data_IF_073847860835
#
_entry.id   IF_073847860835
#
_cell.length_a   1.000
_cell.length_b   1.000
_cell.length_c   1.000
_cell.angle_alpha   90.00
_cell.angle_beta   90.00
_cell.angle_gamma   90.00
#
_symmetry.space_group_name_H-M   'P 1'
#
loop_
_entity.id
_entity.type
_entity.pdbx_description
1 polymer ?
#
# COMPACT_ATOMS: atom_id res chain seq x y z
N UNK A 1 -9.89 -14.13 -10.61
CA UNK A 1 -9.26 -13.72 -10.49
C UNK A 1 -8.00 -13.53 -10.22
N UNK A 2 -7.25 -12.74 -11.40
CA UNK A 2 -5.63 -13.32 -11.79
C UNK A 2 -4.81 -12.56 -10.73
N UNK A 3 -3.57 -13.32 -10.04
CA UNK A 3 -2.80 -13.16 -9.44
C UNK A 3 -1.41 -12.15 -9.41
N UNK A 4 -2.17 -10.70 -10.84
CA UNK A 4 -1.20 -9.85 -11.26
C UNK A 4 -1.73 -8.66 -10.66
N UNK A 5 -2.47 -8.24 -9.80
CA UNK A 5 -2.83 -7.28 -9.02
C UNK A 5 -1.96 -6.45 -7.80
N UNK A 6 -1.68 -7.43 -7.05
CA UNK A 6 -0.49 -7.51 -6.14
C UNK A 6 0.90 -6.93 -7.03
N UNK A 7 1.26 -7.19 -7.97
CA UNK A 7 2.49 -6.54 -8.76
C UNK A 7 2.77 -5.05 -9.20
N UNK A 8 1.50 -4.03 -9.04
CA UNK A 8 0.92 -2.86 -8.69
C UNK A 8 2.07 -2.49 -7.60
N UNK A 9 3.66 -2.56 -7.43
CA UNK A 9 4.44 -2.69 -6.65
C UNK A 9 5.04 -1.69 -6.31
N UNK A 10 4.77 -0.84 -4.95
CA UNK A 10 5.61 0.23 -4.88
C UNK A 10 7.04 -0.20 -5.32
N UNK A 11 7.90 0.75 -6.55
CA UNK A 11 9.21 -0.37 -6.92
C UNK A 11 10.40 0.14 -5.39
N UNK A 12 10.09 -0.35 -4.70
CA UNK A 12 10.28 0.01 -3.43
C UNK A 12 10.22 -0.90 -2.12
N UNK A 13 11.49 -1.82 -1.76
CA UNK A 13 11.44 -2.43 -0.60
C UNK A 13 10.59 -2.62 0.74
N UNK A 14 9.86 -1.39 1.11
CA UNK A 14 9.43 -0.43 1.58
C UNK A 14 7.97 -0.87 2.89
N UNK A 15 7.06 -1.55 1.93
CA UNK A 15 5.67 -1.98 2.72
C UNK A 15 6.07 -3.28 2.74
N UNK A 16 5.82 -3.81 4.28
CA UNK A 16 5.64 -5.03 4.28
C UNK A 16 3.78 -5.46 3.93
N UNK A 17 3.91 -6.12 2.95
CA UNK A 17 2.46 -6.58 2.64
C UNK A 17 1.56 -7.34 3.87
N UNK A 18 0.45 -7.67 3.73
CA UNK A 18 -0.70 -7.88 4.51
C UNK A 18 0.04 -9.79 4.64
N UNK A 19 0.24 -9.82 3.40
CA UNK A 19 0.74 -11.58 3.12
C UNK A 19 1.90 -11.68 3.49
N UNK A 20 2.77 -11.23 3.52
CA UNK A 20 4.16 -11.13 4.73
C UNK A 20 4.06 -11.21 5.68
N UNK A 21 2.77 -11.05 6.06
CA UNK A 21 2.83 -11.21 8.08
C UNK A 21 2.01 -12.59 8.13
N UNK A 22 1.67 -12.79 7.05
CA UNK A 22 1.20 -14.08 7.34
C UNK A 22 1.90 -15.27 7.23
N UNK A 23 2.79 -15.24 6.01
CA UNK A 23 3.85 -16.12 5.62
C UNK A 23 5.03 -15.93 6.89
N UNK A 24 5.05 -14.80 7.35
CA UNK A 24 6.35 -14.61 8.65
C UNK A 24 5.73 -13.58 9.58
N UNK A 25 5.07 -15.01 10.76
CA UNK A 25 4.47 -13.91 11.88
C UNK A 25 5.07 -13.39 12.92
N UNK A 26 6.48 -13.68 12.83
CA UNK A 26 7.70 -12.90 13.85
C UNK A 26 7.44 -11.78 13.28
N UNK A 27 7.22 -10.84 11.76
CA UNK A 27 7.30 -9.96 12.01
C UNK A 27 6.52 -8.75 12.53
N UNK A 28 5.53 -9.26 13.28
CA UNK A 28 3.49 -8.78 13.42
C UNK A 28 4.20 -7.43 14.18
N UNK A 29 5.32 -7.32 14.81
CA UNK A 29 6.06 -6.43 15.99
C UNK A 29 6.32 -5.21 14.89
N UNK A 30 6.61 -5.85 13.32
CA UNK A 30 6.65 -4.15 12.51
C UNK A 30 5.55 -3.58 12.33
N UNK A 31 4.52 -4.15 12.63
CA UNK A 31 2.99 -4.25 12.11
C UNK A 31 2.46 -2.40 12.62
N UNK A 32 3.56 -1.69 13.79
CA UNK A 32 2.54 -0.21 13.36
C UNK A 32 3.14 0.75 12.72
N UNK A 33 4.98 0.64 12.47
CA UNK A 33 5.88 0.74 11.49
C UNK A 33 5.11 0.74 9.78
N UNK A 34 4.92 -0.59 9.76
CA UNK A 34 3.81 -1.09 8.57
C UNK A 34 2.48 0.14 7.96
N UNK A 35 2.07 0.43 9.44
CA UNK A 35 0.68 0.83 9.05
C UNK A 35 1.14 2.39 8.86
N UNK A 36 2.67 3.10 9.64
CA UNK A 36 2.40 4.38 9.93
C UNK A 36 3.42 4.79 8.28
N UNK A 37 4.01 4.07 7.55
CA UNK A 37 4.40 4.27 6.63
C UNK A 37 3.52 3.85 4.81
N UNK A 38 2.54 3.04 5.59
CA UNK A 38 1.33 2.76 4.73
C UNK A 38 0.19 4.10 4.41
N UNK A 39 0.03 4.28 5.64
CA UNK A 39 -0.59 5.72 5.53
C UNK A 39 0.60 7.15 4.43
N UNK A 40 1.77 7.28 4.91
CA UNK A 40 2.46 8.16 4.56
C UNK A 40 2.72 7.64 2.74
N UNK A 41 2.48 7.14 2.60
CA UNK A 41 2.82 6.35 0.95
C UNK A 41 1.52 6.54 0.82
N UNK A 42 -0.12 6.22 1.52
CA UNK A 42 -1.29 6.64 1.02
C UNK A 42 -1.56 8.34 0.46
N UNK A 43 -0.56 9.33 1.48
CA UNK A 43 -0.96 10.62 0.69
C UNK A 43 0.17 11.20 -0.18
N UNK A 44 0.97 10.20 -0.58
CA UNK A 44 2.01 10.55 -1.93
C UNK A 44 1.08 10.01 -2.79
N UNK A 45 0.55 9.07 -3.05
CA UNK A 45 -0.60 8.49 -3.90
C UNK A 45 -1.55 9.46 -4.01
N UNK A 46 -2.34 10.05 -3.37
CA UNK A 46 -3.28 11.18 -3.27
C UNK A 46 -2.56 12.52 -4.24
N UNK A 47 -1.23 13.14 -3.67
CA UNK A 47 -0.59 13.90 -4.77
C UNK A 47 -0.35 13.68 -5.90
N UNK A 48 -0.08 12.33 -6.38
CA UNK A 48 0.11 12.14 -7.90
C UNK A 48 -1.43 11.91 -8.39
N UNK A 49 -2.60 11.50 -7.64
CA UNK A 49 -3.58 11.26 -8.32
C UNK A 49 -4.32 13.02 -8.79
N UNK A 50 -4.16 14.17 -7.60
CA UNK A 50 -4.23 15.33 -7.95
C UNK A 50 -3.91 16.02 -9.02
N UNK A 51 -2.32 15.37 -9.17
CA UNK A 51 -1.61 16.45 -9.62
C UNK A 51 -1.53 16.92 -11.09
N UNK A 52 -2.41 17.59 -11.65
CA UNK A 52 -2.77 18.14 -12.86
C UNK A 52 -1.45 17.81 -14.59
N UNK A 53 -0.19 17.62 -13.68
CA UNK A 53 0.95 17.72 -14.60
C UNK A 53 1.08 16.19 -15.07
N UNK A 54 0.64 15.14 -14.01
CA UNK A 54 0.92 14.00 -14.64
C UNK A 54 -0.29 13.48 -15.65
N UNK A 55 0.56 12.31 -16.48
CA UNK A 55 -0.36 12.15 -17.48
C UNK A 55 -1.86 11.10 -16.61
N UNK A 56 -2.64 10.81 -17.36
CA UNK A 56 -3.74 10.36 -17.13
C UNK A 56 -3.80 8.49 -16.84
N UNK A 57 -2.12 8.00 -17.28
CA UNK A 57 -2.09 6.99 -17.43
C UNK A 57 -1.58 6.80 -15.60
N UNK A 58 -0.71 7.96 -15.78
CA UNK A 58 0.13 7.63 -14.26
C UNK A 58 -0.97 8.05 -13.02
N UNK A 59 -2.07 8.95 -13.57
CA UNK A 59 -3.20 9.13 -12.17
C UNK A 59 -3.77 7.90 -12.06
N UNK A 60 -4.53 6.72 -13.31
CA UNK A 60 -5.10 5.41 -12.94
C UNK A 60 -3.97 4.93 -12.37
N UNK A 61 -3.26 4.59 -12.69
CA UNK A 61 -2.08 3.85 -11.85
C UNK A 61 -1.98 4.26 -10.48
N UNK A 62 -1.96 5.09 -10.10
CA UNK A 62 -1.63 5.70 -8.67
C UNK A 62 -3.32 5.29 -7.79
N UNK A 63 -3.96 5.65 -8.84
CA UNK A 63 -5.78 5.28 -8.14
C UNK A 63 -5.87 3.60 -7.82
N UNK A 64 -5.37 3.16 -8.66
CA UNK A 64 -4.97 1.16 -8.07
C UNK A 64 -3.84 1.41 -6.81
N UNK A 65 -3.26 1.77 -6.81
CA UNK A 65 -1.87 1.66 -5.77
C UNK A 65 -3.00 2.85 -4.46
N UNK A 66 -3.91 3.33 -4.29
CA UNK A 66 -4.59 4.17 -3.19
C UNK A 66 -5.43 2.96 -3.03
N UNK A 67 -6.10 2.26 -3.56
CA UNK A 67 -7.37 1.10 -3.58
C UNK A 67 -6.41 -0.23 -3.30
N UNK A 68 -5.26 -0.32 -3.39
CA UNK A 68 -4.78 -0.90 -2.13
C UNK A 68 -3.96 -1.07 -1.04
N UNK A 69 -3.41 0.57 -1.00
CA UNK A 69 -2.82 0.86 0.53
C UNK A 69 -3.82 0.76 1.61
N UNK A 70 -5.11 1.10 0.70
CA UNK A 70 -6.54 1.03 1.55
C UNK A 70 -7.06 -0.02 2.72
N UNK A 71 -6.82 -1.25 1.36
CA UNK A 71 -6.75 -2.65 2.12
C UNK A 71 -5.58 -2.70 2.50
N UNK A 72 -4.71 -2.53 2.32
CA UNK A 72 -3.63 -2.86 3.47
C UNK A 72 -3.54 -2.50 5.00
N UNK A 73 -4.05 -1.12 5.04
CA UNK A 73 -3.79 0.13 5.89
C UNK A 73 -5.25 -0.65 6.96
N UNK A 74 -6.20 -0.56 6.19
CA UNK A 74 -7.28 -1.77 7.09
C UNK A 74 -6.90 -2.92 8.08
N UNK A 75 -6.28 -3.80 7.36
CA UNK A 75 -5.68 -5.11 7.94
C UNK A 75 -4.44 -4.53 8.76
N UNK A 76 -3.79 -4.07 8.61
CA UNK A 76 -3.14 -3.13 10.27
C UNK A 76 -3.54 -2.83 11.19
N UNK A 77 -4.97 -1.92 11.04
CA UNK A 77 -5.56 -1.59 11.97
C UNK A 77 -6.23 -2.40 12.73
N UNK A 78 -6.61 -3.16 11.99
CA UNK A 78 -7.54 -5.07 12.53
C UNK A 78 -6.48 -5.89 13.16
N UNK A 79 -5.68 -5.76 12.78
CA UNK A 79 -4.48 -6.47 13.59
C UNK A 79 -3.90 -5.80 15.07
N UNK A 80 -3.74 -4.69 15.22
CA UNK A 80 -3.59 -3.75 16.12
C UNK A 80 -4.44 -3.35 17.04
N UNK A 81 -5.61 -3.81 17.16
CA UNK A 81 -6.39 -3.85 17.81
C UNK A 81 -6.36 -5.06 19.01
#
# INVERSE_FOLDING_TARGET
MTYRDYRIGFSGTDLISPTQFEYYPELKYRMPQALAHALYRLEEVQGEINDMELSEEVRRIARKRRHILNGWIRYYREQLQ
#
